data_IF_099693938037
#
_entry.id   IF_099693938037
#
_cell.length_a   1.000
_cell.length_b   1.000
_cell.length_c   1.000
_cell.angle_alpha   90.00
_cell.angle_beta   90.00
_cell.angle_gamma   90.00
#
_symmetry.space_group_name_H-M   'P 1'
#
loop_
_entity.id
_entity.type
_entity.pdbx_description
1 polymer ?
#
# COMPACT_ATOMS: atom_id res chain seq x y z
N UNK A 1 -14.21 10.37 -2.46
CA UNK A 1 -14.26 9.85 -3.15
C UNK A 1 -12.67 8.94 -3.26
N UNK A 2 -12.71 7.62 -3.14
CA UNK A 2 -11.67 6.92 -2.84
C UNK A 2 -11.63 6.63 -4.28
N UNK A 3 -10.15 6.86 -5.12
CA UNK A 3 -10.11 5.67 -6.16
C UNK A 3 -9.52 4.58 -5.66
N UNK A 4 -10.01 3.40 -6.30
CA UNK A 4 -9.72 2.34 -6.03
C UNK A 4 -7.87 2.26 -6.76
N UNK A 5 -6.97 1.99 -6.31
CA UNK A 5 -5.69 2.11 -6.74
C UNK A 5 -5.71 0.61 -7.63
N UNK A 6 -6.20 0.76 -9.24
CA UNK A 6 -6.25 -0.64 -9.77
C UNK A 6 -4.83 -0.23 -10.80
N UNK A 7 -4.09 -1.27 -10.02
CA UNK A 7 -2.94 -1.76 -10.94
C UNK A 7 -3.21 -2.47 -11.94
N UNK A 8 -2.31 -2.67 -13.25
CA UNK A 8 -2.42 -3.26 -14.18
C UNK A 8 -1.39 -4.57 -13.60
N UNK A 9 -0.27 -4.32 -13.29
CA UNK A 9 0.77 -4.98 -12.46
C UNK A 9 0.75 -6.59 -13.43
N UNK A 10 1.15 -6.15 -14.59
CA UNK A 10 2.07 -7.44 -15.90
C UNK A 10 2.91 -8.31 -14.81
N UNK A 11 3.71 -7.34 -13.97
CA UNK A 11 4.99 -8.29 -13.22
C UNK A 11 4.42 -9.27 -12.26
N UNK A 12 3.46 -9.40 -12.36
CA UNK A 12 2.84 -10.25 -11.10
C UNK A 12 3.27 -11.86 -11.77
N UNK A 13 3.23 -11.90 -13.00
CA UNK A 13 3.52 -12.88 -13.72
C UNK A 13 5.16 -13.55 -14.12
N UNK A 14 6.05 -12.60 -13.79
CA UNK A 14 7.34 -12.68 -13.79
C UNK A 14 7.86 -13.78 -12.53
N UNK A 15 8.77 -14.14 -12.91
CA UNK A 15 9.21 -15.46 -11.96
C UNK A 15 10.24 -14.63 -10.51
N UNK A 16 10.87 -13.86 -10.83
CA UNK A 16 10.76 -12.33 -9.69
C UNK A 16 10.13 -11.33 -10.10
N UNK A 17 9.64 -10.47 -9.39
CA UNK A 17 8.70 -9.48 -9.32
C UNK A 17 9.46 -8.27 -9.28
N UNK A 18 10.04 -8.26 -8.04
CA UNK A 18 10.65 -7.03 -7.80
C UNK A 18 12.12 -6.50 -9.07
N UNK A 19 12.23 -7.52 -9.34
CA UNK A 19 13.43 -7.20 -10.28
C UNK A 19 12.91 -6.79 -11.79
N UNK A 20 11.79 -7.43 -12.07
CA UNK A 20 10.91 -7.30 -13.31
C UNK A 20 10.20 -5.77 -13.30
N UNK A 21 10.17 -5.30 -11.91
CA UNK A 21 9.60 -4.10 -11.86
C UNK A 21 10.62 -2.90 -11.43
N UNK A 22 11.73 -3.09 -12.00
CA UNK A 22 13.34 -2.63 -12.17
C UNK A 22 13.37 -1.80 -13.80
N UNK A 23 12.39 -2.43 -14.96
CA UNK A 23 12.57 -2.58 -16.44
C UNK A 23 12.35 -0.77 -16.48
N UNK A 24 13.38 -0.37 -17.32
CA UNK A 24 12.98 0.95 -16.87
C UNK A 24 11.81 1.34 -17.93
N UNK A 25 11.54 0.22 -18.94
CA UNK A 25 10.28 0.38 -19.60
C UNK A 25 9.02 0.73 -19.23
N UNK A 26 9.05 -0.01 -17.67
CA UNK A 26 7.48 0.01 -17.03
C UNK A 26 6.41 1.53 -16.95
N UNK A 27 5.24 1.60 -16.95
CA UNK A 27 4.74 2.68 -17.21
C UNK A 27 5.08 3.49 -15.40
N UNK A 28 5.59 4.64 -15.26
CA UNK A 28 5.57 4.83 -14.22
C UNK A 28 4.05 5.62 -13.15
N UNK A 29 2.85 5.50 -14.12
CA UNK A 29 1.88 5.93 -13.40
C UNK A 29 1.03 4.47 -13.11
N UNK A 30 1.52 3.09 -13.69
CA UNK A 30 1.06 1.71 -12.89
C UNK A 30 2.40 1.27 -12.00
N UNK A 31 3.52 1.80 -11.73
CA UNK A 31 4.45 1.01 -10.99
C UNK A 31 3.73 2.47 -9.30
N UNK A 32 3.44 3.36 -10.03
CA UNK A 32 2.81 3.69 -8.28
C UNK A 32 1.63 2.82 -7.69
N UNK A 33 0.61 2.91 -8.82
CA UNK A 33 -0.44 1.82 -8.11
C UNK A 33 0.02 0.38 -7.74
N UNK A 34 1.21 0.06 -8.39
CA UNK A 34 1.90 -1.28 -7.88
C UNK A 34 2.30 -1.05 -6.87
N UNK A 35 2.78 0.18 -6.33
CA UNK A 35 3.79 0.36 -5.11
C UNK A 35 2.42 0.69 -4.02
N UNK A 36 1.54 1.14 -4.26
CA UNK A 36 0.36 0.74 -3.16
C UNK A 36 -0.42 -0.08 -3.28
N UNK A 37 -0.37 -1.18 -3.64
CA UNK A 37 -1.24 -2.60 -3.94
C UNK A 37 0.10 -3.18 -2.80
N UNK A 38 1.51 -2.60 -2.87
CA UNK A 38 2.29 -3.69 -1.81
C UNK A 38 2.22 -3.40 -0.72
N UNK A 39 2.00 -1.70 -0.04
CA UNK A 39 1.85 -0.71 0.93
C UNK A 39 0.79 -1.61 2.08
N UNK A 40 -0.23 -2.14 0.90
CA UNK A 40 -1.41 -2.96 1.39
C UNK A 40 -0.67 -4.40 1.98
N UNK A 41 -0.51 -5.04 0.91
CA UNK A 41 -0.08 -6.54 1.20
C UNK A 41 1.06 -6.60 2.41
N UNK A 42 1.97 -5.37 2.41
CA UNK A 42 2.94 -5.89 3.53
C UNK A 42 2.48 -5.24 4.99
N UNK A 43 1.39 -4.17 5.06
CA UNK A 43 0.80 -3.62 5.74
C UNK A 43 0.00 -5.10 6.64
N UNK A 44 -0.68 -5.79 5.58
CA UNK A 44 -1.33 -7.02 6.34
C UNK A 44 -0.92 -7.94 6.78
N UNK A 45 0.34 -8.21 6.09
CA UNK A 45 1.69 -9.58 6.75
C UNK A 45 1.99 -9.34 7.95
N UNK A 46 2.58 -7.65 7.78
CA UNK A 46 2.80 -7.17 9.39
C UNK A 46 1.97 -7.60 10.41
N UNK A 47 0.68 -7.00 9.73
CA UNK A 47 -0.36 -6.85 11.19
C UNK A 47 -0.66 -8.21 11.75
N UNK A 48 0.34 -9.67 10.75
CA UNK A 48 -0.21 -10.88 11.49
C UNK A 48 1.03 -11.85 12.38
N UNK A 49 2.27 -10.81 11.70
CA UNK A 49 3.37 -11.51 12.27
C UNK A 49 3.51 -11.64 14.25
N UNK A 50 3.86 -12.84 14.51
CA UNK A 50 3.85 -12.56 16.11
C UNK A 50 4.60 -11.48 16.62
N UNK A 51 5.71 -10.84 16.24
CA UNK A 51 6.53 -9.80 16.36
C UNK A 51 5.46 -8.49 16.40
N UNK A 52 4.01 -8.57 15.95
CA UNK A 52 3.38 -7.43 16.30
C UNK A 52 2.34 -7.62 17.16
N UNK A 53 1.95 -8.64 17.71
CA UNK A 53 1.67 -9.11 19.13
C UNK A 53 1.65 -7.76 19.73
N UNK A 54 0.00 -7.37 20.26
CA UNK A 54 0.11 -6.31 20.94
C UNK A 54 0.12 -5.06 20.50
N UNK A 55 0.34 -5.09 18.77
CA UNK A 55 0.30 -3.99 18.18
C UNK A 55 -0.90 -3.45 17.32
N UNK A 56 -1.52 -2.51 16.68
CA UNK A 56 -2.62 -2.28 15.51
C UNK A 56 -1.46 -1.85 14.27
N UNK A 57 -1.72 -2.32 13.57
CA UNK A 57 -0.84 -2.40 12.12
C UNK A 57 -2.08 -1.56 11.16
N UNK A 58 -2.50 -0.72 10.87
CA UNK A 58 -3.26 -0.53 9.96
C UNK A 58 -2.79 0.32 9.07
N UNK A 59 -3.04 -0.24 7.41
CA UNK A 59 -2.95 0.69 6.25
C UNK A 59 -3.61 1.83 6.07
N UNK A 60 -3.78 3.11 5.77
CA UNK A 60 -4.20 4.21 5.24
C UNK A 60 -4.51 4.93 4.07
N UNK A 61 -5.74 4.87 3.63
CA UNK A 61 -6.05 5.80 2.59
C UNK A 61 -5.85 6.69 2.67
N UNK A 62 -5.76 8.35 2.62
CA UNK A 62 -5.84 9.77 2.91
C UNK A 62 -6.41 9.93 2.17
N UNK A 63 -7.06 9.46 0.69
CA UNK A 63 -7.62 9.56 -0.33
C UNK A 63 -7.09 10.39 -1.34
N UNK A 64 -7.70 11.05 -2.28
CA UNK A 64 -7.22 11.99 -3.28
C UNK A 64 -7.04 13.48 -2.55
N UNK A 65 -5.34 14.23 -1.99
CA UNK A 65 -5.40 15.22 -1.80
C UNK A 65 -4.50 15.72 -2.27
N UNK A 66 -4.82 17.38 -2.39
CA UNK A 66 -3.88 18.35 -3.04
C UNK A 66 -2.66 18.33 -2.48
N UNK A 67 -1.46 17.82 -2.62
CA UNK A 67 0.07 17.81 -2.25
C UNK A 67 0.57 18.03 -3.37
N UNK A 68 2.21 17.81 -3.01
CA UNK A 68 2.91 18.08 -4.25
C UNK A 68 2.88 16.83 -4.78
N UNK A 69 2.51 15.51 -4.30
CA UNK A 69 3.02 14.45 -4.72
C UNK A 69 2.21 14.36 -6.10
N UNK A 70 0.88 15.29 -6.09
CA UNK A 70 0.73 15.08 -7.64
C UNK A 70 0.87 16.76 -8.28
N UNK A 71 1.72 17.36 -8.12
CA UNK A 71 2.33 18.53 -8.70
C UNK A 71 2.70 18.48 -10.35
N UNK A 72 2.70 17.58 -10.57
CA UNK A 72 3.12 17.53 -12.15
C UNK A 72 2.11 16.61 -12.93
N UNK A 73 1.08 16.51 -12.50
CA UNK A 73 -0.16 16.14 -12.78
C UNK A 73 -0.99 17.19 -13.00
N UNK A 74 -0.80 18.11 -13.36
CA UNK A 74 -2.33 19.23 -13.07
C UNK A 74 -3.49 19.11 -13.28
N UNK A 75 -4.72 18.81 -12.84
CA UNK A 75 -5.79 18.80 -13.27
C UNK A 75 -6.37 19.54 -14.43
N UNK A 76 -6.85 19.92 -15.34
CA UNK A 76 -7.74 21.02 -16.05
C UNK A 76 -8.42 22.26 -14.38
N UNK A 77 -7.73 23.34 -14.99
CA UNK A 77 -8.40 24.12 -14.20
C UNK A 77 -9.41 24.45 -14.02
N UNK A 78 -10.20 24.35 -12.34
CA UNK A 78 -11.59 24.59 -11.89
C UNK A 78 -11.85 23.13 -11.59
N UNK A 79 -11.30 22.49 -12.40
CA UNK A 79 -12.10 20.70 -12.24
C UNK A 79 -11.37 20.16 -11.03
N UNK A 80 -10.23 20.52 -10.87
CA UNK A 80 -9.18 19.57 -10.32
C UNK A 80 -10.21 20.24 -8.04
N UNK A 81 -10.16 21.38 -7.65
CA UNK A 81 -10.50 21.71 -6.50
C UNK A 81 -11.46 20.86 -6.14
N UNK A 82 -12.41 20.22 -6.74
CA UNK A 82 -13.35 20.07 -6.21
C UNK A 82 -13.46 18.44 -5.79
N UNK A 83 -12.66 17.47 -6.51
CA UNK A 83 -12.41 16.02 -5.97
C UNK A 83 -11.17 15.78 -5.64
N UNK A 84 -10.58 16.85 -4.62
CA UNK A 84 -9.27 16.44 -3.78
C UNK A 84 -9.71 17.07 -2.60
N UNK A 85 -9.23 16.47 -1.52
CA UNK A 85 -8.96 16.67 -0.18
C UNK A 85 -8.19 17.44 -0.11
N UNK A 86 -8.09 18.37 0.95
CA UNK A 86 -6.91 19.52 1.40
C UNK A 86 -6.05 18.39 2.31
N UNK A 87 -4.74 18.96 2.19
CA UNK A 87 -3.71 17.60 2.95
C UNK A 87 -4.38 17.68 4.55
N UNK A 88 -4.67 18.61 4.85
CA UNK A 88 -5.07 18.19 6.32
C UNK A 88 -6.27 17.44 6.67
N UNK A 89 -7.18 17.74 5.23
CA UNK A 89 -8.71 16.90 5.86
C UNK A 89 -7.69 15.26 5.29
N UNK A 90 -7.15 15.19 4.67
CA UNK A 90 -6.32 13.71 4.64
C UNK A 90 -6.09 13.42 5.60
N UNK A 91 -5.39 14.44 6.03
CA UNK A 91 -4.24 13.85 7.63
C UNK A 91 -5.25 13.52 8.42
N UNK A 92 -6.52 13.63 8.67
CA UNK A 92 -7.54 13.44 9.69
C UNK A 92 -7.61 12.03 9.60
N UNK A 93 -7.94 11.47 8.06
CA UNK A 93 -7.73 9.96 7.89
C UNK A 93 -6.54 9.01 8.77
N UNK A 94 -5.00 9.24 9.05
CA UNK A 94 -3.83 9.18 9.53
C UNK A 94 -4.51 9.20 11.52
N UNK A 95 -4.60 10.02 11.44
CA UNK A 95 -4.99 10.88 13.19
C UNK A 95 -5.62 9.79 13.42
N UNK A 96 -7.67 9.27 12.62
CA UNK A 96 -8.58 8.93 12.82
C UNK A 96 -7.90 7.17 12.77
N UNK A 97 -6.90 6.99 12.36
CA UNK A 97 -6.55 5.07 12.27
C UNK A 97 -5.67 5.33 13.82
N UNK A 98 -4.74 6.51 13.99
CA UNK A 98 -3.61 6.44 15.35
C UNK A 98 -4.50 6.23 16.31
N UNK A 99 -5.75 6.77 16.68
CA UNK A 99 -6.33 7.57 17.63
C UNK A 99 -7.51 6.36 18.26
N UNK A 100 -8.43 5.65 17.17
CA UNK A 100 -9.77 5.39 17.40
C UNK A 100 -8.94 3.61 17.44
N UNK A 101 -10.02 2.62 18.62
CA UNK A 101 -9.77 1.47 18.21
C UNK A 101 -10.29 0.74 17.01
N UNK A 102 -9.22 -0.22 16.68
CA UNK A 102 -9.40 -0.61 14.74
C UNK A 102 -8.72 -1.84 15.18
N UNK A 103 -9.37 -3.00 14.45
CA UNK A 103 -8.47 -4.29 14.01
C UNK A 103 -7.56 -4.18 13.45
N UNK A 104 -6.18 -4.91 14.25
CA UNK A 104 -5.28 -5.03 13.65
C UNK A 104 -5.23 -5.54 12.14
N UNK A 105 -4.62 -4.75 11.49
CA UNK A 105 -4.41 -5.42 9.46
C UNK A 105 -5.83 -4.75 9.02
N UNK A 106 -6.65 -3.37 9.62
CA UNK A 106 -7.90 -2.79 8.90
C UNK A 106 -7.04 -2.08 7.73
N UNK A 107 -7.77 -2.11 6.33
CA UNK A 107 -7.81 -0.94 5.72
C UNK A 107 -8.67 0.09 6.18
N UNK A 108 -8.46 1.52 6.09
CA UNK A 108 -8.51 2.54 6.68
C UNK A 108 -8.97 3.87 5.54
N UNK A 109 -9.89 4.32 5.17
CA UNK A 109 -9.99 5.79 4.82
C UNK A 109 -11.70 6.18 4.95
N UNK A 110 -11.60 7.29 4.57
CA UNK A 110 -12.58 8.42 4.73
C UNK A 110 -13.60 7.97 6.37
N UNK A 111 -12.05 8.31 7.07
CA UNK A 111 -12.75 8.12 8.58
C UNK A 111 -13.22 6.70 9.03
N UNK A 112 -12.83 5.41 8.51
CA UNK A 112 -13.56 4.94 8.33
C UNK A 112 -13.18 3.06 8.64
N UNK A 113 -13.71 2.25 8.56
CA UNK A 113 -13.15 0.69 8.38
C UNK A 113 -13.80 0.21 6.64
N UNK A 114 -12.79 0.33 6.22
CA UNK A 114 -13.18 0.03 4.80
C UNK A 114 -12.95 -1.30 3.91
N UNK A 115 -13.49 -2.29 2.89
CA UNK A 115 -12.90 -3.71 2.36
C UNK A 115 -11.66 -2.81 1.19
N UNK A 116 -10.79 -3.78 1.34
CA UNK A 116 -9.51 -3.60 0.87
C UNK A 116 -10.03 -3.86 -0.96
N UNK A 117 -9.21 -3.47 -2.05
CA UNK A 117 -9.65 -3.80 -3.13
C UNK A 117 -9.77 -5.46 -3.41
N UNK A 118 -11.17 -6.04 -3.69
CA UNK A 118 -11.46 -7.14 -3.96
C UNK A 118 -10.75 -8.56 -4.49
N UNK A 119 -9.79 -7.64 -5.54
CA UNK A 119 -8.94 -8.80 -6.02
C UNK A 119 -7.87 -8.99 -4.59
N UNK A 120 -7.32 -8.31 -3.60
CA UNK A 120 -6.44 -8.37 -2.97
C UNK A 120 -6.29 -9.57 -2.02
N UNK A 121 -8.18 -10.21 -2.17
CA UNK A 121 -8.67 -11.07 -0.97
C UNK A 121 -8.83 -12.18 -1.72
N UNK A 122 -8.56 -12.54 -2.67
CA UNK A 122 -8.65 -13.46 -3.85
C UNK A 122 -7.47 -14.76 -3.33
N UNK A 123 -8.01 -16.13 -3.85
CA UNK A 123 -6.25 -16.93 -3.08
C UNK A 123 -5.44 -16.74 -4.03
N UNK A 124 -5.71 -15.89 -5.60
CA UNK A 124 -4.46 -15.34 -6.78
C UNK A 124 -3.63 -14.05 -5.63
N UNK A 125 -4.69 -13.54 -4.55
CA UNK A 125 -3.87 -12.24 -4.48
C UNK A 125 -2.98 -12.35 -3.17
N UNK A 126 -3.56 -13.37 -2.33
CA UNK A 126 -3.05 -13.87 -0.96
C UNK A 126 -1.75 -14.57 -1.66
N UNK A 127 -1.45 -15.29 -2.86
CA UNK A 127 -0.37 -15.84 -3.35
C UNK A 127 0.72 -14.83 -3.78
N UNK A 128 0.08 -13.85 -4.62
CA UNK A 128 0.68 -12.65 -4.71
C UNK A 128 1.17 -12.03 -3.75
N UNK A 129 0.76 -11.64 -2.85
CA UNK A 129 0.84 -11.07 -1.32
C UNK A 129 1.88 -11.94 -0.91
N UNK A 130 2.12 -13.25 -0.79
CA UNK A 130 3.31 -14.17 -0.21
C UNK A 130 4.39 -14.19 -0.62
N UNK A 131 4.36 -13.67 -2.28
CA UNK A 131 5.48 -14.16 -3.62
C UNK A 131 6.31 -12.42 -3.04
N UNK A 132 5.51 -11.45 -3.10
CA UNK A 132 5.88 -10.50 -2.78
C UNK A 132 6.73 -10.13 -1.75
N UNK A 133 5.67 -10.59 -0.75
CA UNK A 133 6.42 -10.72 0.64
C UNK A 133 8.11 -11.33 0.88
N UNK A 134 7.78 -12.46 0.25
CA UNK A 134 9.36 -13.34 0.39
C UNK A 134 10.23 -12.39 -0.28
N UNK A 135 10.02 -12.19 -1.51
CA UNK A 135 11.03 -11.16 -1.95
C UNK A 135 11.44 -10.18 -1.50
N UNK A 136 10.43 -9.39 -1.01
CA UNK A 136 10.87 -8.02 0.12
C UNK A 136 11.98 -8.45 1.03
N UNK A 137 11.24 -9.47 1.44
CA UNK A 137 12.05 -10.33 2.90
C UNK A 137 13.79 -10.20 2.37
N UNK A 138 13.84 -10.77 1.18
CA UNK A 138 15.39 -11.27 0.53
C UNK A 138 15.90 -9.70 0.46
N UNK A 139 15.62 -9.12 -0.25
CA UNK A 139 15.92 -7.43 -0.66
C UNK A 139 16.34 -7.28 0.80
N UNK A 140 15.71 -7.39 2.00
CA UNK A 140 15.85 -6.67 3.25
C UNK A 140 16.77 -7.10 3.73
N UNK A 141 17.09 -8.37 3.75
CA UNK A 141 18.05 -9.32 4.63
C UNK A 141 19.37 -9.09 3.91
N UNK A 142 19.66 -8.93 2.49
CA UNK A 142 20.23 -8.14 1.96
C UNK A 142 21.25 -7.18 1.71
N UNK A 143 20.43 -6.36 2.40
CA UNK A 143 20.73 -4.73 3.13
C UNK A 143 20.65 -4.71 4.88
N UNK A 144 20.19 -5.19 5.45
CA UNK A 144 20.04 -5.73 6.69
C UNK A 144 20.05 -6.95 7.54
N UNK A 145 20.72 -7.71 7.60
CA UNK A 145 20.94 -8.99 8.00
C UNK A 145 20.19 -9.10 9.28
N UNK A 146 19.76 -8.40 10.06
CA UNK A 146 18.92 -8.47 11.58
C UNK A 146 18.08 -8.53 10.74
N UNK A 147 17.28 -8.55 9.38
CA UNK A 147 15.67 -8.77 9.30
C UNK A 147 15.20 -9.31 9.36
N UNK A 148 16.36 -10.72 9.08
CA UNK A 148 16.00 -12.24 9.13
C UNK A 148 15.94 -12.46 11.00
N UNK A 149 16.78 -12.40 11.81
CA UNK A 149 16.61 -12.12 13.50
C UNK A 149 15.28 -11.69 13.34
N UNK A 150 14.70 -10.60 13.42
CA UNK A 150 13.32 -10.00 13.79
C UNK A 150 12.41 -10.97 13.44
N UNK A 151 12.20 -11.24 11.92
CA UNK A 151 11.05 -12.09 11.04
C UNK A 151 11.30 -13.39 11.73
N UNK A 152 12.49 -14.26 11.95
CA UNK A 152 12.96 -15.44 12.22
C UNK A 152 12.71 -15.95 11.01
N UNK A 153 13.34 -15.83 9.78
CA UNK A 153 13.18 -16.50 8.87
C UNK A 153 15.00 -15.92 7.81
#
# INVERSE_FOLDING_TARGET
MQTPWIAKFPEQRATNILEALNDPKCSLKDRYAVSKTFDQYIGRVIAKLPQAEGLIVNYVNPGLCLSDIGRNSKPPEGFARKLYWTSEKGAINLVYAAVKPTPSGAFIGCCDLREPPPWTTTEKGLLLERKVWDEMVEVWKSVSPDVGKILRV
#
